data_IF_780998645920
#
_entry.id   IF_780998645920
#
_cell.length_a   1.000
_cell.length_b   1.000
_cell.length_c   1.000
_cell.angle_alpha   90.00
_cell.angle_beta   90.00
_cell.angle_gamma   90.00
#
_symmetry.space_group_name_H-M   'P 1'
#
loop_
_entity.id
_entity.type
_entity.pdbx_description
1 polymer ?
#
# COMPACT_ATOMS: atom_id res chain seq x y z
N UNK A 1 16.82 -1.15 12.76
CA UNK A 1 15.58 -0.25 12.75
C UNK A 1 14.08 -1.12 12.97
N UNK A 2 13.65 -1.56 11.72
CA UNK A 2 12.03 -2.05 11.86
C UNK A 2 11.80 -2.89 12.37
N UNK A 3 12.87 -3.73 12.14
CA UNK A 3 12.93 -5.41 13.90
C UNK A 3 12.72 -4.81 14.82
N UNK A 4 13.95 -3.18 15.36
CA UNK A 4 13.35 -2.62 16.56
C UNK A 4 12.59 -2.32 17.20
N UNK A 5 11.48 -2.73 16.21
CA UNK A 5 10.10 -1.63 16.40
C UNK A 5 9.24 -2.85 16.67
N UNK A 6 9.15 -3.88 16.17
CA UNK A 6 8.36 -4.85 16.41
C UNK A 6 8.45 -5.32 17.49
N UNK A 7 9.60 -5.10 17.73
CA UNK A 7 10.64 -6.09 19.10
C UNK A 7 10.19 -5.57 20.31
N UNK A 8 10.38 -3.91 20.57
CA UNK A 8 10.68 -3.10 21.55
C UNK A 8 8.79 -2.29 21.74
N UNK A 9 7.70 -2.20 20.93
CA UNK A 9 6.73 -2.08 20.75
C UNK A 9 5.97 -3.38 21.25
N UNK A 10 6.55 -4.74 20.88
CA UNK A 10 5.97 -5.94 21.42
C UNK A 10 4.51 -5.92 19.97
N UNK A 11 5.09 -6.30 18.89
CA UNK A 11 3.71 -5.64 17.97
C UNK A 11 3.52 -7.40 17.85
N UNK A 12 2.07 -7.62 17.83
CA UNK A 12 1.71 -9.10 17.93
C UNK A 12 2.40 -9.58 16.35
N UNK A 13 3.45 -10.52 16.35
CA UNK A 13 3.04 -11.12 15.09
C UNK A 13 2.61 -12.25 14.68
N UNK A 14 1.52 -12.63 15.56
CA UNK A 14 0.93 -13.97 15.38
C UNK A 14 1.50 -15.19 15.31
N UNK A 15 2.46 -15.90 15.60
CA UNK A 15 3.51 -16.52 16.27
C UNK A 15 3.96 -16.56 14.90
N UNK A 16 4.14 -15.81 13.94
CA UNK A 16 5.47 -15.70 12.72
C UNK A 16 6.48 -15.03 13.51
N UNK A 17 8.01 -15.28 13.36
CA UNK A 17 8.94 -14.80 13.40
C UNK A 17 8.99 -13.30 12.71
N UNK A 18 9.70 -12.21 13.75
CA UNK A 18 9.64 -10.87 13.03
C UNK A 18 9.99 -10.46 11.96
N UNK A 19 11.11 -11.59 11.73
CA UNK A 19 11.74 -10.74 10.14
C UNK A 19 10.62 -11.01 9.32
N UNK A 20 10.25 -12.48 8.91
CA UNK A 20 9.35 -13.15 8.47
C UNK A 20 8.08 -11.98 8.36
N UNK A 21 7.58 -11.60 9.66
CA UNK A 21 6.13 -10.67 9.67
C UNK A 21 6.18 -9.46 9.44
N UNK A 22 7.77 -8.83 8.77
CA UNK A 22 7.87 -7.53 8.61
C UNK A 22 7.78 -7.78 7.17
N UNK A 23 8.42 -8.91 6.53
CA UNK A 23 8.55 -8.54 5.01
C UNK A 23 6.95 -8.88 4.35
N UNK A 24 6.36 -9.88 5.28
CA UNK A 24 4.46 -9.79 4.66
C UNK A 24 3.91 -8.07 5.01
N UNK A 25 3.94 -7.89 5.96
CA UNK A 25 3.39 -6.92 6.05
C UNK A 25 3.83 -5.66 5.43
N UNK A 26 5.10 -5.63 4.98
CA UNK A 26 5.78 -4.73 3.88
C UNK A 26 4.80 -5.10 2.10
N UNK A 27 4.78 -6.26 2.53
CA UNK A 27 4.00 -6.51 1.03
C UNK A 27 3.14 -6.43 1.08
N UNK A 28 1.78 -6.87 1.89
CA UNK A 28 0.81 -6.26 2.28
C UNK A 28 0.61 -5.07 1.81
N UNK A 29 0.98 -3.72 2.37
CA UNK A 29 1.60 -2.43 2.33
C UNK A 29 2.30 -1.82 1.06
N UNK A 30 2.56 -2.67 0.13
CA UNK A 30 2.66 -2.33 -1.15
C UNK A 30 1.32 -2.49 -1.90
N UNK A 31 1.07 -4.20 -2.04
CA UNK A 31 -0.06 -4.32 -2.48
C UNK A 31 -1.30 -3.45 -2.50
N UNK A 32 -1.94 -2.80 -1.30
CA UNK A 32 -2.46 -1.96 -0.83
C UNK A 32 -2.37 -0.55 -1.48
N UNK A 33 -1.14 0.21 -1.48
CA UNK A 33 -0.86 1.16 -1.73
C UNK A 33 -0.68 1.11 -3.72
N UNK A 34 -0.31 -0.49 -4.39
CA UNK A 34 -0.38 -0.08 -5.32
C UNK A 34 -1.72 -0.12 -6.12
N UNK A 35 -3.06 -1.03 -5.24
CA UNK A 35 -4.23 -0.93 -5.59
C UNK A 35 -4.96 0.64 -5.23
N UNK A 36 -4.25 0.99 -4.26
CA UNK A 36 -4.90 3.04 -4.52
C UNK A 36 -4.48 3.74 -5.84
N UNK A 37 -3.55 3.85 -6.19
CA UNK A 37 -2.85 4.15 -7.58
C UNK A 37 -3.45 3.64 -8.77
N UNK A 38 -3.44 2.03 -8.62
CA UNK A 38 -4.42 2.14 -9.96
C UNK A 38 -5.98 2.17 -9.99
N UNK A 39 -6.24 2.73 -8.60
CA UNK A 39 -8.05 3.39 -8.26
C UNK A 39 -9.02 1.99 -8.23
N UNK A 40 -8.93 0.73 -8.14
CA UNK A 40 -9.43 0.01 -7.90
C UNK A 40 -10.42 0.09 -7.11
N UNK A 41 -9.75 0.25 -5.51
CA UNK A 41 -10.23 0.18 -4.11
C UNK A 41 -11.92 1.34 -4.45
N UNK A 42 -12.98 1.10 -3.27
CA UNK A 42 -13.87 1.51 -3.60
C UNK A 42 -14.19 2.07 -1.86
N UNK A 43 -14.80 2.33 -1.52
CA UNK A 43 -14.83 3.99 -0.44
C UNK A 43 -14.46 2.75 0.96
N UNK A 44 -15.02 1.95 1.31
CA UNK A 44 -15.08 0.90 2.48
C UNK A 44 -13.83 0.54 2.55
N UNK A 45 -13.19 0.28 1.03
CA UNK A 45 -11.31 -0.49 1.53
C UNK A 45 -10.79 0.97 1.61
N UNK A 46 -11.24 2.24 0.83
CA UNK A 46 -10.21 3.33 1.18
C UNK A 46 -10.27 3.32 2.53
N UNK A 47 -11.64 3.10 3.65
CA UNK A 47 -11.59 3.55 4.86
C UNK A 47 -10.37 2.56 5.06
N UNK A 48 -10.58 1.01 5.39
CA UNK A 48 -9.53 -0.03 5.69
C UNK A 48 -8.43 0.35 5.96
N UNK A 49 -8.20 1.35 4.52
CA UNK A 49 -6.87 1.54 3.80
C UNK A 49 -6.17 2.62 5.07
N UNK A 50 -7.01 3.67 5.06
CA UNK A 50 -6.51 4.58 6.07
C UNK A 50 -6.42 4.24 7.69
N UNK A 51 -7.01 3.36 7.86
CA UNK A 51 -7.16 2.53 9.37
C UNK A 51 -5.91 2.53 9.26
N UNK A 52 -5.48 1.00 8.41
CA UNK A 52 -3.97 0.05 8.42
C UNK A 52 -3.05 1.94 8.51
N UNK A 53 -2.96 2.63 7.68
CA UNK A 53 -2.20 3.94 7.46
C UNK A 53 -2.22 4.85 9.23
N UNK A 54 -3.00 4.92 9.89
CA UNK A 54 -2.85 5.53 10.89
C UNK A 54 -2.47 4.24 12.60
N UNK A 55 -3.11 3.13 11.93
CA UNK A 55 -2.25 2.27 12.87
C UNK A 55 -0.82 1.96 13.09
N UNK A 56 -0.21 2.59 11.93
CA UNK A 56 1.22 2.25 11.73
C UNK A 56 2.29 3.96 11.41
N UNK A 57 1.12 4.58 11.90
CA UNK A 57 1.80 5.97 12.29
C UNK A 57 1.86 5.79 13.73
N UNK A 58 0.86 4.99 14.45
CA UNK A 58 1.55 4.65 16.03
C UNK A 58 2.76 4.35 16.47
N UNK A 59 3.52 3.61 15.14
CA UNK A 59 4.55 2.64 15.31
C UNK A 59 5.90 3.31 14.73
N UNK A 60 5.45 4.04 14.17
CA UNK A 60 6.70 4.84 12.86
C UNK A 60 6.25 6.43 13.38
N UNK A 61 5.18 6.79 14.04
CA UNK A 61 5.25 7.89 14.60
C UNK A 61 4.91 9.37 13.28
N UNK A 62 5.61 10.09 13.56
CA UNK A 62 5.66 11.61 12.42
C UNK A 62 6.47 10.90 10.78
N UNK A 63 7.19 10.46 10.55
CA UNK A 63 7.79 9.97 9.90
C UNK A 63 6.78 8.95 9.07
N UNK A 64 5.57 8.12 9.41
CA UNK A 64 5.09 7.89 8.59
C UNK A 64 4.14 8.56 7.72
N UNK A 65 3.62 10.01 8.45
CA UNK A 65 2.30 10.97 8.11
C UNK A 65 3.10 12.02 7.38
N UNK A 66 4.39 12.00 7.39
CA UNK A 66 5.18 12.73 6.82
C UNK A 66 5.66 12.04 5.41
N UNK A 67 6.03 10.96 5.25
CA UNK A 67 6.31 9.63 4.25
C UNK A 67 5.25 9.69 3.58
N UNK A 68 3.94 9.60 3.65
CA UNK A 68 2.73 8.82 3.21
C UNK A 68 1.62 10.08 2.95
N UNK A 69 2.10 11.44 3.03
CA UNK A 69 1.40 12.89 3.42
C UNK A 69 0.36 12.80 1.98
N UNK A 70 0.97 12.19 0.60
CA UNK A 70 0.29 12.65 -0.41
C UNK A 70 -0.62 11.97 -0.69
N UNK A 71 -0.16 10.35 0.32
CA UNK A 71 -1.25 9.28 -0.15
C UNK A 71 -2.81 9.63 1.02
N UNK A 72 -2.43 9.89 2.47
CA UNK A 72 -3.22 10.71 3.40
C UNK A 72 -4.39 11.91 2.57
N UNK A 73 -4.08 12.39 1.32
CA UNK A 73 -4.88 13.53 1.07
C UNK A 73 -5.44 12.53 0.27
N UNK A 74 -5.10 11.78 -0.60
CA UNK A 74 -5.92 11.53 -1.52
C UNK A 74 -6.89 10.39 -0.98
N UNK A 75 -6.57 9.86 0.05
CA UNK A 75 -7.60 8.90 0.62
C UNK A 75 -8.46 9.72 1.39
N UNK A 76 -8.71 10.84 2.14
CA UNK A 76 -9.51 11.86 2.34
C UNK A 76 -10.50 11.81 1.34
N UNK A 77 -10.02 12.95 0.61
CA UNK A 77 -10.92 13.25 -1.07
C UNK A 77 -11.38 12.00 -1.41
N UNK A 78 -10.84 10.97 -1.34
CA UNK A 78 -11.73 9.24 -1.84
C UNK A 78 -12.94 9.18 -1.08
N UNK A 79 -12.57 8.92 0.09
CA UNK A 79 -13.47 9.16 1.40
C UNK A 79 -14.49 9.42 1.14
N UNK A 80 -14.58 11.28 0.94
CA UNK A 80 -15.49 12.50 1.61
C UNK A 80 -16.20 11.93 -0.36
N UNK A 81 -15.60 12.32 -1.42
CA UNK A 81 -16.16 12.69 -2.59
C UNK A 81 -16.43 11.30 -3.62
N UNK A 82 -16.04 10.33 -3.06
CA UNK A 82 -16.06 8.82 -3.61
C UNK A 82 -15.72 8.97 -5.28
N UNK A 83 -14.65 10.24 -5.63
CA UNK A 83 -14.21 9.70 -7.12
C UNK A 83 -12.99 10.45 -6.72
N UNK A 84 -12.26 9.65 -7.03
CA UNK A 84 -10.43 10.23 -7.08
C UNK A 84 -10.80 10.98 -9.01
N UNK A 85 -10.19 12.23 -8.15
CA UNK A 85 -9.69 13.04 -9.75
C UNK A 85 -9.06 12.17 -10.78
N UNK A 86 -8.32 11.40 -10.28
CA UNK A 86 -7.33 10.10 -10.95
C UNK A 86 -8.55 9.39 -12.00
N UNK A 87 -8.21 9.58 -13.38
CA UNK A 87 -8.69 8.19 -14.71
C UNK A 87 -8.00 7.31 -13.97
N UNK A 88 -8.24 6.29 -13.54
CA UNK A 88 -7.39 4.92 -13.00
C UNK A 88 -7.16 4.38 -14.30
N UNK A 89 -5.91 3.89 -14.70
CA UNK A 89 -5.83 3.02 -16.30
C UNK A 89 -6.21 1.94 -16.10
N UNK A 90 -6.55 1.43 -15.57
CA UNK A 90 -8.01 0.16 -15.90
C UNK A 90 -9.00 0.37 -16.50
N UNK A 91 -9.66 1.72 -16.65
CA UNK A 91 -10.71 2.56 -17.10
C UNK A 91 -9.95 2.08 -18.81
N UNK A 92 -9.50 2.50 -19.32
CA UNK A 92 -8.68 1.79 -20.78
C UNK A 92 -8.82 0.67 -21.40
N UNK A 93 -9.10 -0.15 -20.23
CA UNK A 93 -9.77 -1.69 -20.73
C UNK A 93 -11.08 -2.09 -21.09
N UNK A 94 -11.92 -2.50 -21.81
CA UNK A 94 -12.93 -2.85 -22.08
C UNK A 94 -13.81 -4.04 -21.12
N UNK A 95 -12.80 -4.80 -21.16
CA UNK A 95 -13.49 -6.35 -20.44
C UNK A 95 -12.74 -6.46 -19.05
N UNK A 96 -13.44 -7.57 -18.39
CA UNK A 96 -12.90 -7.60 -16.70
C UNK A 96 -11.75 -8.26 -17.21
N UNK A 97 -12.13 -9.09 -17.71
CA UNK A 97 -10.68 -9.59 -18.31
C UNK A 97 -9.27 -9.37 -19.02
N UNK A 98 -9.68 -8.30 -19.33
CA UNK A 98 -8.10 -7.19 -19.78
C UNK A 98 -7.93 -6.37 -18.22
N UNK A 99 -9.31 -5.81 -17.78
CA UNK A 99 -8.75 -5.39 -16.58
C UNK A 99 -8.23 -6.66 -15.36
N UNK A 100 -8.35 -7.15 -15.60
CA UNK A 100 -7.20 -8.75 -14.68
C UNK A 100 -5.90 -8.37 -14.65
N UNK A 101 -5.85 -8.86 -16.26
CA UNK A 101 -4.94 -9.23 -16.99
C UNK A 101 -3.83 -8.04 -16.72
N UNK A 102 -4.46 -6.92 -16.70
CA UNK A 102 -3.76 -5.27 -16.57
C UNK A 102 -2.83 -5.19 -15.32
N UNK A 103 -4.07 -5.27 -14.35
CA UNK A 103 -3.73 -5.12 -12.54
C UNK A 103 -2.49 -6.21 -12.54
N UNK A 104 -2.42 -7.47 -12.48
CA UNK A 104 -1.68 -8.17 -12.64
C UNK A 104 -0.48 -8.46 -13.26
N UNK A 105 -0.53 -8.32 -14.29
CA UNK A 105 1.08 -8.09 -15.05
C UNK A 105 1.69 -6.93 -14.85
N UNK A 106 0.98 -5.41 -14.74
CA UNK A 106 1.51 -4.29 -14.15
C UNK A 106 1.78 -4.35 -13.02
N UNK A 107 1.29 -5.13 -11.76
CA UNK A 107 1.71 -5.06 -10.53
C UNK A 107 3.26 -5.89 -10.42
N UNK A 108 3.50 -6.80 -11.00
CA UNK A 108 4.65 -7.53 -11.40
C UNK A 108 5.47 -6.76 -11.78
N UNK A 109 5.08 -6.17 -12.74
CA UNK A 109 5.92 -5.38 -13.74
C UNK A 109 6.61 -3.86 -12.75
N UNK A 110 5.60 -2.94 -11.61
CA UNK A 110 6.00 -2.40 -10.85
C UNK A 110 7.20 -2.59 -9.44
N UNK A 111 6.90 -4.00 -9.25
CA UNK A 111 7.24 -5.00 -8.21
C UNK A 111 8.62 -4.80 -8.53
N UNK A 112 8.95 -5.86 -9.56
CA UNK A 112 9.96 -6.16 -10.06
C UNK A 112 11.07 -4.96 -10.29
N UNK A 113 10.38 -3.43 -10.98
CA UNK A 113 11.45 -2.68 -11.33
C UNK A 113 11.54 -2.06 -10.19
N UNK A 114 11.07 -1.92 -8.73
CA UNK A 114 11.42 -1.29 -7.59
C UNK A 114 12.50 -2.41 -6.91
N UNK A 115 12.34 -3.77 -7.33
CA UNK A 115 13.19 -4.43 -6.19
C UNK A 115 14.40 -4.50 -7.27
N UNK A 116 14.93 -4.36 -8.22
CA UNK A 116 16.16 -4.33 -9.71
C UNK A 116 16.57 -3.10 -9.26
N UNK A 117 15.88 -1.63 -9.08
CA UNK A 117 15.94 -0.20 -8.14
C UNK A 117 17.07 -0.36 -7.00
N UNK A 118 16.38 -1.05 -5.95
CA UNK A 118 16.80 -1.81 -4.88
C UNK A 118 17.90 -2.29 -5.02
N UNK A 119 18.00 -3.42 -5.30
CA UNK A 119 19.38 -3.95 -5.86
C UNK A 119 20.56 -3.49 -6.58
N UNK A 120 20.01 -2.43 -7.28
CA UNK A 120 20.91 -2.01 -8.08
C UNK A 120 21.82 -0.67 -7.65
N UNK A 121 20.77 0.03 -6.70
CA UNK A 121 21.37 1.55 -6.15
C UNK A 121 21.59 1.56 -4.31
N UNK A 122 20.59 0.54 -3.37
CA UNK A 122 20.59 0.25 -2.35
C UNK A 122 21.86 -0.66 -2.03
#
# INVERSE_FOLDING_TARGET
MTLDIVVNHRVPTFGFDPETFIIMAAFVEFVVGYLLVVGILNRILGLVVTLIFISTSLLFGMTEIIGHAMIHIVLIIFIIEGVSFYHPPIRIHKTKMDQLVFVFLNFIFVLATFILIYYRFA
#
